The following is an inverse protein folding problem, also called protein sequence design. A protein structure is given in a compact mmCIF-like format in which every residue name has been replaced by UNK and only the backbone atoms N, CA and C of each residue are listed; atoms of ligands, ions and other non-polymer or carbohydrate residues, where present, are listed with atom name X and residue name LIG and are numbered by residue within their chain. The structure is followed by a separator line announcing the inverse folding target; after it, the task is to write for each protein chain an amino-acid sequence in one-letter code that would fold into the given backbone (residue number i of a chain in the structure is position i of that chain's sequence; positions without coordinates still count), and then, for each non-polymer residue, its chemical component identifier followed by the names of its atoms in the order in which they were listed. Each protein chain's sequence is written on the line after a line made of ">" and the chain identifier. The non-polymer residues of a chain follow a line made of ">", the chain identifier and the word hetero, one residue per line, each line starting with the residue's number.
data_IF_933702353322
#
_entry.id   IF_933702353322
#
_cell.length_a   1.000
_cell.length_b   1.000
_cell.length_c   1.000
_cell.angle_alpha   90.00
_cell.angle_beta   90.00
_cell.angle_gamma   90.00
#
_symmetry.space_group_name_H-M   'P 1'
#
loop_
_entity.id
_entity.type
_entity.pdbx_description
1 polymer ?
#
# COMPACT_ATOMS: atom_id res chain seq x y z
N UNK A 1 4.75 19.23 3.67
CA UNK A 1 4.71 17.84 3.44
C UNK A 1 3.65 16.54 2.33
N UNK A 2 4.61 15.68 2.20
CA UNK A 2 4.06 15.01 0.69
C UNK A 2 3.13 13.70 0.68
N UNK A 3 2.10 13.72 1.25
CA UNK A 3 1.12 12.92 1.40
C UNK A 3 1.16 11.26 1.20
N UNK A 4 1.15 11.30 -0.45
CA UNK A 4 2.08 10.54 -1.04
C UNK A 4 3.52 9.49 -0.19
N UNK A 5 4.04 11.02 -0.25
CA UNK A 5 5.69 10.12 0.66
C UNK A 5 5.63 9.26 1.53
N UNK A 6 4.93 9.95 2.47
CA UNK A 6 4.18 9.25 3.87
C UNK A 6 3.88 7.61 4.01
N UNK A 7 2.81 7.94 2.89
CA UNK A 7 1.88 6.58 2.53
C UNK A 7 3.46 5.13 1.84
N UNK A 8 3.91 5.88 1.26
CA UNK A 8 4.71 5.04 0.37
C UNK A 8 5.52 4.58 1.52
N UNK A 9 6.60 5.45 2.59
CA UNK A 9 7.26 5.45 3.46
C UNK A 9 6.49 3.90 4.09
N UNK A 10 5.49 4.23 5.13
CA UNK A 10 4.79 3.42 5.82
C UNK A 10 4.65 2.23 4.98
N UNK A 11 4.66 2.20 3.74
CA UNK A 11 3.91 0.78 2.76
C UNK A 11 5.40 0.33 2.84
N UNK A 12 6.37 0.80 3.00
CA UNK A 12 7.47 -0.01 2.48
C UNK A 12 8.40 -0.58 4.12
N UNK A 13 7.81 0.07 5.49
CA UNK A 13 8.30 -0.17 6.89
C UNK A 13 7.35 -1.54 7.10
N UNK A 14 6.16 -1.60 6.62
CA UNK A 14 5.48 -2.79 6.50
C UNK A 14 5.51 -3.79 5.94
N UNK A 15 5.92 -3.75 5.03
CA UNK A 15 6.61 -4.91 3.81
C UNK A 15 7.64 -5.32 4.18
N UNK A 16 8.74 -4.61 4.83
CA UNK A 16 9.79 -4.62 5.09
C UNK A 16 10.09 -5.09 6.69
N UNK A 17 9.01 -4.48 7.73
CA UNK A 17 9.09 -5.68 8.92
C UNK A 17 8.51 -7.05 8.69
N UNK A 18 7.88 -7.10 7.95
CA UNK A 18 7.04 -8.73 7.58
C UNK A 18 8.18 -10.09 6.47
N UNK A 19 9.20 -9.31 5.85
CA UNK A 19 10.47 -9.93 5.28
C UNK A 19 9.66 -10.73 4.04
N UNK A 20 9.06 -9.37 3.29
CA UNK A 20 8.54 -10.06 1.90
C UNK A 20 9.80 -10.20 0.67
N UNK A 21 9.90 -11.29 0.53
CA UNK A 21 11.33 -11.51 -0.31
C UNK A 21 10.90 -10.93 -1.95
N UNK A 22 11.77 -9.97 -2.32
CA UNK A 22 12.20 -9.63 -3.36
C UNK A 22 11.30 -9.07 -4.28
N UNK A 23 9.62 -9.92 -3.82
CA UNK A 23 8.61 -9.41 -4.96
C UNK A 23 7.95 -8.38 -4.95
N UNK A 24 7.88 -7.47 -4.11
CA UNK A 24 6.88 -6.54 -3.68
C UNK A 24 7.72 -5.10 -4.26
N UNK A 25 8.22 -5.35 -5.03
CA UNK A 25 9.72 -4.24 -5.75
C UNK A 25 8.85 -3.04 -6.46
N UNK A 26 7.41 -3.67 -7.10
CA UNK A 26 7.02 -1.96 -7.51
C UNK A 26 5.27 -2.02 -6.84
N UNK A 27 5.37 -1.21 -5.92
CA UNK A 27 4.11 -0.77 -5.51
C UNK A 27 4.00 0.50 -6.10
N UNK A 28 2.75 0.84 -6.84
CA UNK A 28 2.46 2.34 -6.98
C UNK A 28 1.20 2.78 -6.20
N UNK A 29 1.33 4.20 -5.66
CA UNK A 29 0.91 4.70 -4.94
C UNK A 29 0.19 5.93 -5.76
N UNK A 30 -1.21 6.03 -5.79
CA UNK A 30 -1.58 7.45 -6.65
C UNK A 30 -3.25 7.85 -5.86
N UNK A 31 -3.54 9.12 -5.99
CA UNK A 31 -4.43 9.53 -5.46
C UNK A 31 -5.45 10.02 -6.57
N UNK A 32 -6.77 9.50 -6.86
CA UNK A 32 -7.99 9.92 -7.27
C UNK A 32 -8.97 10.72 -7.30
N UNK A 33 -10.01 11.00 -7.87
CA UNK A 33 -11.21 11.64 -6.95
C UNK A 33 -11.65 10.97 -6.33
N UNK A 34 -11.67 9.56 -5.94
CA UNK A 34 -12.23 8.85 -5.02
C UNK A 34 -11.36 8.98 -3.67
N UNK A 35 -9.88 8.91 -3.72
CA UNK A 35 -8.70 8.81 -2.42
C UNK A 35 -7.76 8.39 -2.82
N UNK A 36 -7.09 7.93 -2.52
CA UNK A 36 -5.65 7.11 -2.18
C UNK A 36 -6.02 5.59 -2.79
N UNK A 37 -4.88 4.84 -3.30
CA UNK A 37 -5.19 3.95 -4.15
C UNK A 37 -3.57 3.45 -4.03
N UNK A 38 -3.65 1.84 -4.02
CA UNK A 38 -2.39 1.66 -3.91
C UNK A 38 -2.39 0.30 -5.34
N UNK A 39 -1.10 0.00 -6.32
CA UNK A 39 -1.46 -0.85 -6.95
C UNK A 39 -0.15 -2.01 -6.61
N UNK A 40 -0.55 -3.32 -6.44
CA UNK A 40 0.74 -3.97 -6.63
C UNK A 40 1.05 -4.59 -7.10
N UNK A 41 2.11 -5.19 -7.52
CA UNK A 41 2.28 -5.53 -8.59
C UNK A 41 2.30 -6.88 -8.89
N UNK A 42 1.48 -7.70 -9.89
CA UNK A 42 0.89 -9.06 -9.52
C UNK A 42 -1.06 -8.94 -10.03
N UNK A 43 -1.39 -8.01 -9.28
CA UNK A 43 -2.78 -7.52 -8.94
C UNK A 43 -3.47 -6.93 -10.34
N UNK A 44 -4.65 -7.23 -10.33
CA UNK A 44 -5.10 -7.09 -11.57
C UNK A 44 -5.55 -5.56 -11.31
N UNK A 45 -6.33 -5.09 -10.37
CA UNK A 45 -6.36 -3.73 -10.30
C UNK A 45 -6.51 -3.03 -9.42
N UNK A 46 -5.89 -1.69 -8.77
CA UNK A 46 -6.14 -0.77 -7.98
C UNK A 46 -6.54 -0.93 -6.87
N UNK A 47 -6.31 -1.04 -5.76
CA UNK A 47 -7.06 -1.11 -4.47
C UNK A 47 -7.36 0.43 -3.96
N UNK A 48 -8.36 0.75 -3.40
CA UNK A 48 -8.76 1.63 -2.66
C UNK A 48 -8.06 1.67 -1.32
N UNK A 49 -7.64 2.53 -0.69
CA UNK A 49 -6.49 2.48 0.46
C UNK A 49 -7.30 3.76 1.64
N UNK A 50 -8.20 4.90 1.25
CA UNK A 50 -8.47 5.69 2.34
C UNK A 50 -8.84 7.09 1.40
N UNK A 51 -9.82 8.29 2.07
CA UNK A 51 -8.97 9.33 1.18
C UNK A 51 -7.87 10.46 1.92
N UNK A 52 -7.74 9.88 3.26
CA UNK A 52 -6.60 10.32 4.44
C UNK A 52 -5.33 9.56 3.88
N UNK A 53 -3.92 10.51 4.55
CA UNK A 53 -3.28 9.60 5.04
C UNK A 53 -3.08 8.71 5.98
N UNK A 54 -4.45 8.68 6.66
CA UNK A 54 -4.37 8.11 7.68
C UNK A 54 -5.03 6.71 7.64
N UNK A 55 -6.31 7.11 6.75
CA UNK A 55 -6.95 5.63 6.00
C UNK A 55 -5.98 5.01 5.31
N UNK A 56 -5.24 5.49 4.69
CA UNK A 56 -3.83 4.77 3.55
C UNK A 56 -3.47 3.93 4.44
N UNK A 57 -2.94 4.66 5.72
CA UNK A 57 -1.56 3.55 6.48
C UNK A 57 -2.72 2.49 7.22
N UNK A 58 -4.09 2.73 7.30
CA UNK A 58 -5.40 1.78 8.08
C UNK A 58 -5.10 0.77 7.39
N UNK A 59 -5.30 1.03 5.98
CA UNK A 59 -5.63 -0.11 4.95
C UNK A 59 -4.76 -0.69 4.72
N UNK A 60 -3.37 -0.37 4.30
CA UNK A 60 -2.03 -1.00 4.27
C UNK A 60 -1.69 -2.09 5.09
N UNK A 61 -1.67 -1.77 6.48
CA UNK A 61 -1.45 -2.80 7.18
C UNK A 61 -2.40 -3.85 7.52
N UNK A 62 -3.77 -3.45 7.30
CA UNK A 62 -4.62 -4.47 7.22
C UNK A 62 -4.66 -5.56 6.02
N UNK A 63 -4.41 -4.88 4.76
CA UNK A 63 -3.66 -5.54 3.60
C UNK A 63 -2.71 -6.66 4.08
N UNK A 64 -1.37 -6.17 4.33
CA UNK A 64 -0.26 -7.02 4.73
C UNK A 64 -0.55 -8.03 6.13
N UNK A 65 -1.57 -7.50 7.26
CA UNK A 65 -1.97 -8.94 7.98
C UNK A 65 -2.40 -10.09 7.09
N UNK A 66 -3.04 -9.36 5.89
CA UNK A 66 -3.81 -10.76 5.33
C UNK A 66 -2.76 -11.14 4.03
N UNK A 67 -1.58 -11.01 4.55
CA UNK A 67 -0.27 -11.53 3.82
C UNK A 67 -0.35 -10.72 2.24
N UNK A 68 -1.29 -9.80 1.85
CA UNK A 68 -1.36 -8.83 0.76
C UNK A 68 -2.12 -9.57 -0.68
N UNK A 69 -2.63 -10.74 -0.03
CA UNK A 69 -3.10 -11.74 -1.07
C UNK A 69 -1.91 -12.81 -1.24
N UNK A 70 -0.89 -12.89 -1.04
CA UNK A 70 0.49 -13.89 -1.03
C UNK A 70 0.06 -14.91 -0.09
N UNK A 71 -0.65 -15.97 -0.58
CA UNK A 71 -0.59 -17.24 -0.16
C UNK A 71 0.79 -18.64 -0.59
#
# INVERSE_FOLDING_TARGET
>A
MNDRAEIVEFLYDVIGEEGCGVSCSDAEIFEDEKGWKMMLEGFMEPWYIGKTVEEAKASIKEYASMGFGLS
#
